data_IF_721057743687
#
_entry.id   IF_721057743687
#
_cell.length_a   1.000
_cell.length_b   1.000
_cell.length_c   1.000
_cell.angle_alpha   90.00
_cell.angle_beta   90.00
_cell.angle_gamma   90.00
#
_symmetry.space_group_name_H-M   'P 1'
#
loop_
_entity.id
_entity.type
_entity.pdbx_description
1 polymer ?
#
# COMPACT_ATOMS: atom_id res chain seq x y z
N UNK A 1 -21.58 -1.46 20.60
CA UNK A 1 -21.27 -2.29 19.57
C UNK A 1 -20.10 -1.79 19.00
N UNK A 2 -18.67 -1.94 19.41
CA UNK A 2 -17.24 -2.13 19.08
C UNK A 2 -16.86 -2.99 18.05
N UNK A 3 -16.68 -2.28 17.05
CA UNK A 3 -16.55 -3.20 15.85
C UNK A 3 -14.92 -3.94 15.91
N UNK A 4 -14.91 -4.95 16.74
CA UNK A 4 -13.64 -5.85 17.34
C UNK A 4 -12.47 -5.57 15.70
N UNK A 5 -12.99 -5.60 14.75
CA UNK A 5 -12.46 -5.63 13.25
C UNK A 5 -11.71 -4.44 13.10
N UNK A 6 -12.07 -3.32 13.63
CA UNK A 6 -11.25 -2.45 14.03
C UNK A 6 -9.59 -1.97 14.69
N UNK A 7 -10.44 -2.80 16.11
CA UNK A 7 -9.47 -2.52 17.10
C UNK A 7 -7.65 -3.66 16.45
N UNK A 8 -8.40 -4.51 16.09
CA UNK A 8 -6.99 -5.52 15.85
C UNK A 8 -6.41 -5.50 14.66
N UNK A 9 -6.60 -4.32 13.45
CA UNK A 9 -6.01 -4.41 12.58
C UNK A 9 -5.45 -2.94 12.68
N UNK A 10 -3.97 -3.45 13.14
CA UNK A 10 -2.66 -2.07 12.84
C UNK A 10 -2.52 -1.98 11.42
N UNK A 11 -3.52 -1.76 10.90
CA UNK A 11 -3.50 -0.48 9.67
C UNK A 11 -2.74 0.63 9.76
N UNK A 12 -1.44 0.85 9.32
CA UNK A 12 -1.03 1.96 9.41
C UNK A 12 -1.42 2.88 7.95
N UNK A 13 -1.02 3.81 7.73
CA UNK A 13 -1.62 4.78 6.95
C UNK A 13 -0.48 5.53 6.40
N UNK A 14 0.33 5.65 5.20
CA UNK A 14 1.29 6.88 5.13
C UNK A 14 0.82 7.88 3.89
N UNK A 15 1.15 8.72 3.89
CA UNK A 15 1.03 9.71 2.74
C UNK A 15 2.29 9.67 2.24
N UNK A 16 2.74 9.08 0.92
CA UNK A 16 4.14 9.41 0.10
C UNK A 16 3.69 10.40 -1.01
N UNK A 17 4.75 11.22 -1.21
CA UNK A 17 5.17 11.89 -2.28
C UNK A 17 5.93 11.31 -3.08
N UNK A 18 5.72 11.11 -4.49
CA UNK A 18 6.39 10.59 -5.48
C UNK A 18 5.77 11.67 -6.74
N UNK A 19 6.91 12.78 -7.51
CA UNK A 19 7.00 13.61 -8.47
C UNK A 19 5.66 14.30 -8.74
N UNK A 20 5.32 14.88 -7.64
CA UNK A 20 4.42 15.98 -7.80
C UNK A 20 2.83 15.31 -7.09
N UNK A 21 3.10 13.73 -7.21
CA UNK A 21 1.47 13.36 -6.86
C UNK A 21 1.24 12.09 -5.48
N UNK A 22 0.52 12.64 -4.33
CA UNK A 22 -0.01 12.27 -3.66
C UNK A 22 -0.39 10.57 -3.69
N UNK A 23 0.44 9.58 -2.76
CA UNK A 23 -0.08 8.57 -2.56
C UNK A 23 -0.56 8.45 -1.13
N UNK A 24 -1.80 7.50 -1.37
CA UNK A 24 -2.01 6.69 0.42
C UNK A 24 -1.64 5.42 0.10
N UNK A 25 -0.87 4.74 1.25
CA UNK A 25 -0.59 3.62 1.34
C UNK A 25 -0.34 2.90 2.59
N UNK A 26 -0.96 2.25 2.44
CA UNK A 26 -2.57 0.97 3.35
C UNK A 26 -1.02 -0.18 3.62
N UNK A 27 -0.44 0.00 5.18
CA UNK A 27 0.47 -1.12 5.24
C UNK A 27 -0.15 -1.74 6.51
N UNK A 28 -0.18 -3.03 6.46
CA UNK A 28 -0.50 -3.99 7.85
C UNK A 28 0.37 -4.48 8.27
N UNK A 29 0.78 -4.28 9.40
CA UNK A 29 1.75 -5.14 10.47
C UNK A 29 1.33 -6.27 11.01
N UNK A 30 1.43 -7.34 10.22
CA UNK A 30 1.06 -8.90 10.92
C UNK A 30 2.41 -9.83 10.75
N UNK A 31 3.08 -9.53 11.83
CA UNK A 31 4.14 -10.56 11.97
C UNK A 31 5.61 -9.53 11.58
N UNK A 32 5.14 -8.67 10.25
CA UNK A 32 6.16 -7.79 8.96
C UNK A 32 5.38 -6.53 8.84
N UNK A 33 6.08 -5.63 8.98
CA UNK A 33 5.24 -4.36 8.12
C UNK A 33 5.23 -4.70 6.28
N UNK A 34 3.67 -4.80 5.81
CA UNK A 34 3.79 -5.21 4.05
C UNK A 34 2.47 -4.48 4.13
N UNK A 35 3.25 -3.52 2.14
CA UNK A 35 1.99 -2.56 2.27
C UNK A 35 0.94 -3.75 1.61
N UNK A 36 -0.16 -3.20 1.59
CA UNK A 36 -1.11 -3.57 0.73
C UNK A 36 -2.23 -3.28 -0.22
N UNK A 37 -2.10 -2.16 -0.09
CA UNK A 37 -2.91 -1.11 -0.78
C UNK A 37 -2.14 0.03 -1.14
N UNK A 38 -1.74 0.68 -2.62
CA UNK A 38 -1.41 2.17 -3.02
C UNK A 38 -2.59 2.56 -3.68
N UNK A 39 -3.29 3.88 -3.35
CA UNK A 39 -4.30 4.81 -3.49
C UNK A 39 -3.29 6.34 -4.02
N UNK A 40 -3.60 6.75 -5.69
CA UNK A 40 -3.73 8.03 -5.89
C UNK A 40 -4.84 9.08 -4.95
N UNK A 41 -4.04 9.97 -4.93
CA UNK A 41 -5.14 10.83 -3.98
C UNK A 41 -5.58 12.26 -5.37
N UNK A 42 -5.19 11.65 -6.05
CA UNK A 42 -5.87 12.88 -7.46
C UNK A 42 -6.64 11.59 -8.58
N UNK A 43 -6.64 10.93 -9.08
CA UNK A 43 -7.17 10.08 -9.60
C UNK A 43 -7.97 8.91 -9.18
N UNK A 44 -8.25 8.56 -7.70
CA UNK A 44 -8.63 7.64 -7.27
C UNK A 44 -7.92 6.04 -7.65
N UNK A 45 -7.19 5.97 -8.33
CA UNK A 45 -6.92 5.07 -8.74
C UNK A 45 -6.00 3.95 -7.74
N UNK A 46 -6.73 2.55 -7.73
CA UNK A 46 -5.43 2.04 -6.39
C UNK A 46 -5.53 0.68 -7.16
N UNK A 47 -4.05 0.15 -6.49
CA UNK A 47 -3.44 -1.16 -6.70
C UNK A 47 -3.58 -1.77 -5.81
N UNK A 48 -3.31 -3.27 -5.59
CA UNK A 48 -3.24 -4.18 -4.29
C UNK A 48 -1.90 -4.99 -4.59
N UNK A 49 -1.54 -5.06 -3.25
CA UNK A 49 -0.30 -6.00 -3.27
C UNK A 49 -0.96 -6.87 -4.19
N UNK A 50 -2.06 -8.02 -3.94
CA UNK A 50 -2.40 -9.04 -5.02
C UNK A 50 -2.08 -9.28 -6.35
N UNK A 51 -2.40 -7.89 -6.58
CA UNK A 51 -1.85 -7.95 -7.99
C UNK A 51 -0.54 -7.52 -9.05
N UNK A 52 0.52 -7.42 -7.37
CA UNK A 52 2.35 -7.02 -8.01
C UNK A 52 2.73 -8.42 -7.25
N UNK A 53 1.88 -9.18 -5.95
CA UNK A 53 2.47 -10.49 -5.54
C UNK A 53 3.34 -10.42 -6.21
N UNK A 54 3.66 -11.57 -7.23
CA UNK A 54 4.45 -12.63 -7.90
C UNK A 54 5.58 -11.52 -8.52
N UNK A 55 5.42 -10.36 -8.16
CA UNK A 55 6.62 -9.25 -9.26
C UNK A 55 7.72 -8.71 -7.77
N UNK A 56 6.96 -8.96 -6.62
CA UNK A 56 7.57 -8.34 -5.94
C UNK A 56 7.65 -9.41 -4.55
N UNK A 57 7.73 -10.80 -4.63
CA UNK A 57 8.05 -11.42 -4.29
C UNK A 57 9.43 -11.30 -2.98
N UNK A 58 10.58 -11.23 -3.57
CA UNK A 58 11.58 -10.66 -3.04
C UNK A 58 12.09 -9.45 -2.96
N UNK A 59 11.49 -8.55 -2.94
CA UNK A 59 11.58 -7.13 -3.29
C UNK A 59 11.07 -6.48 -1.33
N UNK A 60 11.86 -5.41 -1.08
CA UNK A 60 11.80 -4.61 0.35
C UNK A 60 10.54 -3.82 0.26
N UNK A 61 10.12 -3.67 0.72
CA UNK A 61 8.62 -2.96 1.38
C UNK A 61 8.57 -1.57 1.12
N UNK A 62 9.70 -1.20 0.70
CA UNK A 62 9.66 0.72 0.09
C UNK A 62 9.76 0.06 -1.33
N UNK A 63 10.84 -0.84 -2.06
CA UNK A 63 11.01 -1.27 -3.18
C UNK A 63 9.27 -1.76 -3.68
N UNK A 64 8.77 -2.39 -2.95
CA UNK A 64 7.08 -2.91 -3.41
C UNK A 64 6.69 -1.57 -3.60
N UNK A 65 6.50 -1.13 -2.48
CA UNK A 65 5.62 0.06 -2.67
C UNK A 65 5.86 0.99 -4.03
N UNK A 66 7.30 1.64 -4.44
CA UNK A 66 7.71 2.46 -6.14
C UNK A 66 7.12 1.23 -7.12
N UNK A 67 7.04 -0.04 -6.78
CA UNK A 67 6.90 -0.75 -8.07
C UNK A 67 5.11 -0.64 -8.05
N UNK A 68 4.28 -0.88 -6.87
CA UNK A 68 3.24 -0.41 -6.74
C UNK A 68 2.64 0.49 -7.27
N UNK A 69 3.05 1.89 -7.08
CA UNK A 69 3.36 3.29 -7.83
C UNK A 69 3.52 3.32 -9.36
N UNK A 70 4.26 2.31 -8.98
CA UNK A 70 4.75 2.29 -11.21
C UNK A 70 4.02 1.68 -12.11
N UNK A 71 3.16 0.83 -11.26
CA UNK A 71 2.43 -0.44 -11.77
C UNK A 71 0.65 0.12 -11.83
N UNK A 72 0.38 1.63 -10.93
CA UNK A 72 -0.51 2.21 -11.27
C UNK A 72 -0.58 3.16 -12.32
N UNK A 73 0.43 3.62 -12.49
CA UNK A 73 0.77 4.53 -13.46
C UNK A 73 0.98 4.04 -14.70
N UNK A 74 0.87 2.65 -15.12
CA UNK A 74 0.90 1.81 -16.62
C UNK A 74 -0.26 1.90 -16.80
#
# INVERSE_FOLDING_TARGET
MSSVWLENNKASLHIVNVENANYLVYLTSIGSITPKIVEDVETKSRITYDQVRDDVKDLKNDEVIKHMITKLRK
#
